data_IF_878503657181
#
_entry.id   IF_878503657181
#
_cell.length_a   1.000
_cell.length_b   1.000
_cell.length_c   1.000
_cell.angle_alpha   90.00
_cell.angle_beta   90.00
_cell.angle_gamma   90.00
#
_symmetry.space_group_name_H-M   'P 1'
#
loop_
_entity.id
_entity.type
_entity.pdbx_description
1 polymer ?
#
# COMPACT_ATOMS: atom_id res chain seq x y z
N UNK A 1 -17.43 -23.24 -10.22
CA UNK A 1 -16.15 -22.78 -9.45
C UNK A 1 -15.06 -22.77 -10.16
N UNK A 2 -14.35 -21.54 -9.86
CA UNK A 2 -13.45 -21.49 -10.75
C UNK A 2 -12.00 -21.49 -10.44
N UNK A 3 -11.44 -21.98 -11.03
CA UNK A 3 -9.89 -22.75 -10.99
C UNK A 3 -8.67 -21.33 -10.75
N UNK A 4 -8.02 -21.53 -10.00
CA UNK A 4 -7.05 -20.28 -9.53
C UNK A 4 -5.45 -21.11 -9.61
N UNK A 5 -4.39 -20.17 -10.33
CA UNK A 5 -3.21 -20.15 -10.23
C UNK A 5 -2.40 -19.44 -9.81
N UNK A 6 -1.68 -19.87 -8.35
CA UNK A 6 -1.16 -18.61 -7.81
C UNK A 6 0.79 -18.85 -7.61
N UNK A 7 1.15 -17.76 -7.83
CA UNK A 7 2.47 -17.59 -7.54
C UNK A 7 3.11 -16.45 -7.14
N UNK A 8 4.37 -16.75 -6.26
CA UNK A 8 4.96 -15.66 -5.84
C UNK A 8 5.03 -15.52 -4.38
N UNK A 9 5.32 -14.07 -3.43
CA UNK A 9 5.74 -14.48 -2.05
C UNK A 9 3.81 -14.28 -1.43
N UNK A 10 2.48 -13.95 -2.29
CA UNK A 10 2.01 -13.81 -1.86
C UNK A 10 0.73 -14.98 -1.53
N UNK A 11 1.50 -16.32 -2.30
CA UNK A 11 0.76 -17.40 -2.67
C UNK A 11 0.53 -18.80 -1.71
N UNK A 12 0.58 -18.24 -0.89
CA UNK A 12 0.14 -18.96 0.31
C UNK A 12 -0.83 -18.45 1.50
N UNK A 13 -1.13 -17.01 1.42
CA UNK A 13 -1.90 -16.20 2.01
C UNK A 13 -3.19 -16.40 0.70
N UNK A 14 -3.16 -16.00 -0.60
CA UNK A 14 -3.85 -15.69 -1.38
C UNK A 14 -4.44 -17.21 -1.62
N UNK A 15 -3.51 -19.03 -1.24
CA UNK A 15 -4.58 -19.86 -1.93
C UNK A 15 -5.22 -20.05 -0.50
N UNK A 16 -4.77 -19.76 0.79
CA UNK A 16 -5.77 -20.05 1.39
C UNK A 16 -7.48 -19.52 1.91
N UNK A 17 -7.09 -17.79 0.93
CA UNK A 17 -8.25 -17.26 0.82
C UNK A 17 -8.72 -17.74 -0.16
N UNK A 18 -8.68 -17.82 -0.80
CA UNK A 18 -8.90 -18.66 -2.42
C UNK A 18 -9.69 -20.12 -1.92
N UNK A 19 -9.19 -20.97 -1.44
CA UNK A 19 -9.80 -22.47 -0.75
C UNK A 19 -11.10 -22.03 0.00
N UNK A 20 -10.80 -20.93 0.88
CA UNK A 20 -12.04 -21.08 1.66
C UNK A 20 -13.10 -20.33 1.15
N UNK A 21 -12.92 -19.72 0.06
CA UNK A 21 -14.57 -19.20 -0.51
C UNK A 21 -14.40 -19.84 -2.16
N UNK A 22 -13.85 -20.84 -2.07
CA UNK A 22 -14.31 -22.38 -2.88
C UNK A 22 -13.74 -22.74 -4.14
N UNK A 23 -12.60 -21.42 -4.51
CA UNK A 23 -12.01 -21.77 -5.56
C UNK A 23 -11.44 -22.80 -5.56
N UNK A 24 -10.75 -23.96 -6.92
CA UNK A 24 -9.88 -25.18 -7.00
C UNK A 24 -8.54 -24.99 -7.15
N UNK A 25 -7.32 -24.93 -6.85
CA UNK A 25 -6.75 -24.68 -6.64
C UNK A 25 -6.03 -25.78 -8.04
N UNK A 26 -5.37 -24.70 -9.04
CA UNK A 26 -4.70 -26.08 -10.12
C UNK A 26 -3.38 -25.22 -10.61
N UNK A 27 -2.24 -26.67 -11.17
CA UNK A 27 -1.21 -26.37 -11.25
C UNK A 27 -0.86 -25.42 -9.71
N UNK A 28 -0.78 -26.06 -8.52
CA UNK A 28 0.18 -25.50 -7.54
C UNK A 28 1.42 -25.68 -7.73
N UNK A 29 2.59 -25.16 -7.06
CA UNK A 29 3.82 -25.41 -7.44
C UNK A 29 3.96 -26.31 -5.74
N UNK A 30 5.18 -26.90 -5.76
CA UNK A 30 5.49 -27.91 -4.58
C UNK A 30 5.39 -27.90 -3.29
N UNK A 31 5.81 -26.81 -3.01
CA UNK A 31 4.97 -26.16 -1.68
C UNK A 31 4.05 -25.38 -1.43
N UNK A 32 3.07 -25.48 -2.05
CA UNK A 32 1.63 -25.10 -2.42
C UNK A 32 0.85 -26.67 -2.19
N UNK A 33 1.51 -27.17 -2.93
CA UNK A 33 0.96 -28.71 -2.60
C UNK A 33 1.05 -29.73 -1.52
N UNK A 34 2.37 -29.45 -0.60
CA UNK A 34 2.50 -29.68 0.37
C UNK A 34 1.52 -28.96 1.35
N UNK A 35 2.05 -27.75 1.81
CA UNK A 35 1.31 -27.38 2.78
C UNK A 35 -0.52 -27.18 2.98
N UNK A 36 -0.85 -27.56 1.56
CA UNK A 36 -2.41 -27.55 1.68
C UNK A 36 -3.01 -28.93 1.28
N UNK A 37 -2.19 -30.25 1.37
CA UNK A 37 -2.39 -31.29 1.11
C UNK A 37 -3.19 -31.52 0.03
N UNK A 38 -2.81 -30.88 -1.31
CA UNK A 38 -3.66 -30.71 -2.35
C UNK A 38 -3.28 -31.71 -3.45
N UNK A 39 -3.81 -32.93 -3.10
CA UNK A 39 -3.83 -34.27 -4.23
C UNK A 39 -3.95 -34.05 -5.56
N UNK A 40 -3.22 -33.60 -6.31
CA UNK A 40 -3.52 -33.15 -8.13
C UNK A 40 -2.08 -34.17 -8.20
N UNK A 41 -3.14 -34.63 -9.48
CA UNK A 41 -2.17 -36.36 -9.98
C UNK A 41 -0.89 -35.33 -11.15
N UNK A 42 0.10 -35.96 -11.01
CA UNK A 42 1.28 -35.19 -11.79
C UNK A 42 0.60 -34.88 -13.07
N UNK A 43 -0.08 -35.13 -13.69
CA UNK A 43 -0.22 -34.79 -15.37
C UNK A 43 -1.38 -33.64 -15.28
N UNK A 44 -2.70 -33.41 -14.13
CA UNK A 44 -3.42 -32.46 -14.62
C UNK A 44 -3.12 -30.94 -14.53
N UNK A 45 -2.83 -30.45 -16.06
CA UNK A 45 -2.45 -29.38 -16.40
C UNK A 45 -3.75 -28.52 -16.86
N UNK A 46 -4.88 -28.95 -15.92
CA UNK A 46 -5.67 -27.93 -16.12
C UNK A 46 -5.98 -26.43 -16.36
N UNK A 47 -6.32 -25.78 -16.77
CA UNK A 47 -6.47 -24.47 -17.26
C UNK A 47 -6.70 -23.55 -16.74
N UNK A 48 -6.22 -22.97 -15.66
CA UNK A 48 -6.70 -21.63 -14.62
C UNK A 48 -7.58 -20.75 -14.99
N UNK A 49 -9.06 -20.56 -14.82
CA UNK A 49 -9.56 -19.02 -14.81
C UNK A 49 -9.44 -18.02 -14.43
N UNK A 50 -8.36 -18.62 -13.40
CA UNK A 50 -7.40 -16.94 -12.34
C UNK A 50 -6.15 -17.64 -12.79
N UNK A 51 -5.61 -16.54 -12.76
CA UNK A 51 -3.30 -16.42 -12.58
C UNK A 51 -3.28 -15.28 -12.17
N UNK A 52 -2.81 -15.56 -10.59
CA UNK A 52 -1.95 -14.97 -9.61
C UNK A 52 -0.45 -14.75 -10.11
N UNK A 53 0.18 -13.74 -9.98
CA UNK A 53 1.62 -13.20 -9.52
C UNK A 53 2.19 -12.40 -8.82
N UNK A 54 3.27 -12.21 -8.70
CA UNK A 54 3.77 -11.18 -7.88
C UNK A 54 3.63 -9.82 -9.32
N UNK A 55 3.79 -8.49 -8.33
CA UNK A 55 4.12 -7.16 -9.18
C UNK A 55 5.99 -7.25 -9.15
N UNK A 56 6.07 -6.76 -9.95
CA UNK A 56 7.61 -6.51 -10.07
C UNK A 56 8.42 -5.78 -8.55
N UNK A 57 7.61 -4.83 -8.31
CA UNK A 57 8.11 -4.70 -6.91
C UNK A 57 7.94 -5.09 -5.80
N UNK A 58 6.80 -5.95 -5.75
CA UNK A 58 6.84 -6.78 -4.48
C UNK A 58 5.30 -6.10 -3.67
N UNK A 59 5.02 -5.15 -4.25
CA UNK A 59 3.89 -4.21 -3.71
C UNK A 59 2.58 -4.87 -3.43
N UNK A 60 2.11 -5.93 -3.69
CA UNK A 60 1.08 -6.68 -4.80
C UNK A 60 0.80 -7.48 -5.79
N UNK A 61 -0.07 -8.14 -6.94
CA UNK A 61 -0.29 -8.88 -7.95
C UNK A 61 -0.89 -8.27 -8.58
N UNK A 62 -0.43 -8.70 -9.92
CA UNK A 62 -1.36 -9.00 -11.38
C UNK A 62 -2.34 -10.03 -11.40
N UNK A 63 -3.41 -9.87 -11.52
CA UNK A 63 -4.11 -11.25 -11.45
C UNK A 63 -5.26 -11.28 -12.90
N UNK A 64 -4.53 -12.29 -13.02
CA UNK A 64 -5.34 -12.32 -14.82
C UNK A 64 -6.17 -13.39 -15.46
N UNK A 65 -7.75 -12.86 -15.67
CA UNK A 65 -8.45 -14.15 -15.92
C UNK A 65 -9.95 -14.09 -16.39
N UNK A 66 -10.65 -14.74 -16.25
CA UNK A 66 -12.11 -14.48 -16.65
C UNK A 66 -12.59 -13.36 -15.70
N UNK A 67 -13.44 -12.49 -16.49
CA UNK A 67 -14.38 -11.18 -15.58
C UNK A 67 -15.03 -11.71 -14.61
N UNK A 68 -15.87 -12.96 -14.39
CA UNK A 68 -16.62 -13.57 -13.38
C UNK A 68 -15.32 -14.13 -12.60
N UNK A 69 -14.11 -14.59 -12.48
CA UNK A 69 -13.48 -14.92 -11.57
C UNK A 69 -12.90 -13.85 -11.21
N UNK A 70 -12.75 -12.42 -11.94
CA UNK A 70 -11.75 -11.26 -11.29
C UNK A 70 -12.72 -10.65 -10.47
N UNK A 71 -14.04 -10.64 -10.84
CA UNK A 71 -15.20 -9.72 -10.07
C UNK A 71 -15.29 -10.52 -8.70
N UNK A 72 -14.78 -11.85 -8.83
CA UNK A 72 -15.11 -13.28 -7.35
C UNK A 72 -13.83 -12.61 -6.52
N UNK A 73 -12.92 -12.71 -7.50
CA UNK A 73 -11.48 -11.92 -6.76
C UNK A 73 -11.37 -11.15 -6.03
N UNK A 74 -12.02 -10.01 -6.64
CA UNK A 74 -12.18 -8.35 -6.24
C UNK A 74 -13.04 -8.30 -4.38
N UNK A 75 -14.42 -9.04 -4.91
CA UNK A 75 -14.88 -8.66 -3.89
C UNK A 75 -14.53 -9.81 -2.62
N UNK A 76 -13.74 -10.81 -2.63
CA UNK A 76 -13.08 -11.32 -1.64
C UNK A 76 -11.55 -10.74 -1.21
N UNK A 77 -11.31 -9.83 -1.84
CA UNK A 77 -10.10 -8.64 -1.16
C UNK A 77 -10.43 -7.70 -0.64
N UNK A 78 -11.58 -7.21 -1.36
CA UNK A 78 -12.35 -5.96 -0.53
C UNK A 78 -13.04 -6.13 0.82
N UNK A 79 -13.37 -7.30 0.81
CA UNK A 79 -14.23 -7.96 2.16
C UNK A 79 -13.12 -8.07 3.46
N UNK A 80 -12.27 -8.33 2.89
CA UNK A 80 -11.17 -8.99 3.66
C UNK A 80 -9.83 -8.01 3.73
N UNK A 81 -9.47 -7.11 3.13
CA UNK A 81 -8.76 -6.32 2.89
C UNK A 81 -8.85 -5.07 2.90
N UNK A 82 -8.46 -4.18 4.45
CA UNK A 82 -8.88 -2.71 4.38
C UNK A 82 -8.60 -1.38 3.00
N UNK A 83 -7.53 -1.83 3.39
CA UNK A 83 -6.49 -0.76 2.21
C UNK A 83 -5.95 -0.85 0.83
N UNK A 84 -6.69 -2.33 0.57
CA UNK A 84 -6.08 -2.80 -1.07
C UNK A 84 -6.99 -2.21 -2.27
N UNK A 85 -5.84 -1.86 -2.84
CA UNK A 85 -5.92 -0.68 -3.82
C UNK A 85 -5.81 -1.61 -5.59
N UNK A 86 -7.15 -1.73 -5.94
CA UNK A 86 -7.52 -2.48 -7.49
C UNK A 86 -7.33 -2.06 -8.44
N UNK A 87 -6.24 -1.91 -9.39
CA UNK A 87 -6.07 -1.10 -10.29
C UNK A 87 -6.92 -2.11 -11.98
N UNK A 88 -7.50 -1.56 -12.73
CA UNK A 88 -7.95 -2.13 -14.21
C UNK A 88 -9.47 -1.79 -13.99
N UNK A 89 -9.87 -1.86 -15.71
CA UNK A 89 -11.38 -1.78 -15.57
C UNK A 89 -11.80 -3.62 -15.99
N UNK A 90 -12.50 -3.56 -14.77
CA UNK A 90 -13.76 -4.98 -14.93
C UNK A 90 -14.68 -4.83 -15.82
N UNK A 91 -15.33 -3.37 -15.35
CA UNK A 91 -16.50 -3.09 -15.72
C UNK A 91 -17.11 -1.57 -16.62
N UNK A 92 -16.42 -1.20 -17.28
CA UNK A 92 -17.45 -0.29 -18.78
C UNK A 92 -17.38 -0.52 -20.09
N UNK A 93 -16.58 -1.37 -20.39
CA UNK A 93 -16.74 -2.15 -21.89
C UNK A 93 -17.55 -3.08 -22.28
N UNK A 94 -18.70 -4.26 -21.27
CA UNK A 94 -18.81 -4.93 -21.26
C UNK A 94 -20.96 -4.35 -21.52
N UNK A 95 -21.43 -3.65 -20.57
CA UNK A 95 -22.12 -2.58 -20.32
C UNK A 95 -22.70 -1.49 -21.37
N UNK A 96 -21.62 -0.79 -21.92
CA UNK A 96 -21.32 0.13 -23.35
C UNK A 96 -21.70 -0.99 -24.52
N UNK A 97 -21.19 -2.20 -24.68
CA UNK A 97 -21.08 -3.32 -26.09
C UNK A 97 -22.45 -3.49 -26.28
N UNK A 98 -23.34 -4.06 -24.54
CA UNK A 98 -24.96 -4.54 -24.27
C UNK A 98 -25.14 -3.87 -24.80
N UNK A 99 -25.32 -2.33 -24.79
CA UNK A 99 -26.23 -1.38 -24.47
C UNK A 99 -26.36 -0.40 -25.79
N UNK A 100 -25.32 -0.62 -26.84
CA UNK A 100 -24.60 0.31 -27.55
C UNK A 100 -24.98 -0.42 -29.12
N UNK A 101 -25.49 -1.68 -29.40
CA UNK A 101 -25.79 -2.45 -30.56
C UNK A 101 -26.98 -1.86 -30.84
N UNK A 102 -27.34 -0.81 -31.43
CA UNK A 102 -28.36 -0.26 -32.17
C UNK A 102 -27.81 -0.13 -33.39
N UNK A 103 -27.02 -0.64 -34.55
CA UNK A 103 -27.11 -0.33 -35.76
C UNK A 103 -25.46 -0.17 -36.30
N UNK A 104 -25.46 -1.30 -37.14
CA UNK A 104 -24.68 -1.47 -38.54
C UNK A 104 -23.35 -1.99 -38.16
N UNK A 105 -22.77 -2.77 -38.34
CA UNK A 105 -21.72 -3.04 -38.61
C UNK A 105 -20.82 -4.77 -38.48
N UNK A 106 -21.30 -5.88 -38.74
CA UNK A 106 -20.59 -7.04 -38.76
C UNK A 106 -18.95 -7.01 -38.95
N UNK A 107 -18.44 -7.01 -37.45
CA UNK A 107 -17.22 -8.02 -37.18
C UNK A 107 -17.82 -8.72 -36.30
N UNK A 108 -17.92 -9.85 -36.36
CA UNK A 108 -17.66 -10.51 -35.35
C UNK A 108 -17.07 -10.12 -33.52
N UNK A 109 -18.10 -9.64 -32.70
CA UNK A 109 -16.92 -9.93 -31.58
C UNK A 109 -16.97 -11.15 -31.28
N UNK A 110 -15.73 -11.41 -30.38
CA UNK A 110 -15.38 -12.20 -29.69
C UNK A 110 -16.75 -12.71 -28.57
N UNK A 111 -16.56 -13.47 -28.61
CA UNK A 111 -18.11 -14.31 -27.60
C UNK A 111 -17.70 -14.02 -26.22
N UNK A 112 -18.33 -12.68 -25.22
CA UNK A 112 -17.82 -12.54 -24.30
C UNK A 112 -17.25 -12.67 -23.50
N UNK A 113 -17.68 -14.31 -23.30
CA UNK A 113 -17.25 -15.32 -22.48
C UNK A 113 -15.71 -15.76 -22.38
N UNK A 114 -15.10 -15.73 -23.41
CA UNK A 114 -13.41 -15.59 -23.66
C UNK A 114 -13.27 -14.52 -23.30
N UNK A 115 -13.63 -13.31 -22.89
CA UNK A 115 -12.80 -12.00 -22.62
C UNK A 115 -12.14 -12.18 -20.93
N UNK A 116 -10.53 -11.84 -21.54
CA UNK A 116 -9.56 -12.33 -20.06
C UNK A 116 -8.92 -10.62 -19.89
N UNK A 117 -9.40 -10.38 -18.59
CA UNK A 117 -8.97 -9.38 -18.38
C UNK A 117 -7.43 -9.17 -17.27
N UNK A 118 -7.04 -7.93 -17.17
CA UNK A 118 -5.99 -8.29 -16.16
C UNK A 118 -5.79 -6.59 -14.98
N UNK A 119 -6.08 -7.43 -13.55
CA UNK A 119 -6.18 -6.80 -12.85
C UNK A 119 -4.48 -6.32 -12.13
N UNK A 120 -3.84 -4.63 -11.80
CA UNK A 120 -2.99 -4.02 -10.79
C UNK A 120 -3.69 -4.51 -9.55
N UNK A 121 -3.27 -5.14 -8.58
CA UNK A 121 -3.78 -5.01 -7.26
C UNK A 121 -2.50 -4.94 -6.22
N UNK A 122 -2.56 -3.57 -5.67
CA UNK A 122 -1.85 -3.20 -4.70
C UNK A 122 -1.69 -3.77 -2.54
N UNK A 123 -1.38 -4.11 -2.63
CA UNK A 123 -1.19 -4.39 -0.79
C UNK A 123 -0.52 -3.67 -0.03
N UNK A 124 -1.44 -2.11 0.49
CA UNK A 124 -0.48 -1.35 1.29
C UNK A 124 -0.65 -2.39 3.23
N UNK A 125 0.15 -1.74 3.87
CA UNK A 125 0.65 -2.02 5.21
C UNK A 125 -0.68 -2.99 5.60
N UNK A 126 -1.56 -2.78 6.07
CA UNK A 126 -2.82 -3.02 6.65
C UNK A 126 -3.17 -4.56 5.80
N UNK A 127 -3.51 -4.10 4.36
CA UNK A 127 -3.60 -5.31 3.88
C UNK A 127 -2.41 -6.71 3.62
N UNK A 128 -1.10 -6.49 3.94
CA UNK A 128 -0.02 -7.42 4.19
C UNK A 128 -0.08 -8.02 5.17
N UNK A 129 -0.13 -7.16 6.39
CA UNK A 129 -0.30 -7.73 7.71
C UNK A 129 -1.54 -8.59 7.68
N UNK A 130 -2.61 -8.56 7.32
CA UNK A 130 -3.87 -9.22 7.58
C UNK A 130 -3.50 -10.22 6.28
N UNK A 131 -3.08 -10.45 5.31
CA UNK A 131 -2.32 -11.59 4.49
C UNK A 131 -1.35 -12.41 5.22
N UNK A 132 -0.35 -11.69 6.03
CA UNK A 132 0.27 -12.63 6.71
C UNK A 132 -0.02 -12.92 8.24
N UNK A 133 -1.03 -12.55 8.19
CA UNK A 133 -2.32 -13.42 9.43
C UNK A 133 -2.68 -14.58 8.85
N UNK A 134 -3.27 -14.39 7.44
CA UNK A 134 -3.74 -15.48 6.95
C UNK A 134 -2.68 -16.81 6.61
N UNK A 135 -1.54 -16.40 6.39
CA UNK A 135 -0.55 -17.24 5.84
C UNK A 135 0.00 -17.68 7.53
N UNK A 136 -0.20 -16.79 8.43
CA UNK A 136 -0.02 -17.73 9.78
C UNK A 136 -0.85 -18.60 10.48
N UNK A 137 -1.97 -19.06 9.71
CA UNK A 137 -2.79 -20.12 9.62
C UNK A 137 -2.29 -21.03 9.13
N UNK A 138 -1.61 -21.18 7.81
CA UNK A 138 -0.61 -22.52 7.30
C UNK A 138 0.53 -22.86 7.70
N UNK A 139 1.22 -21.84 8.21
CA UNK A 139 2.38 -22.48 8.71
C UNK A 139 3.52 -21.02 9.50
N UNK A 140 4.28 -21.30 10.35
CA UNK A 140 4.88 -20.26 10.98
C UNK A 140 5.38 -19.18 10.34
N UNK A 141 4.44 -17.88 10.55
CA UNK A 141 5.22 -16.66 9.38
C UNK A 141 5.96 -15.79 10.71
N UNK A 142 7.05 -14.83 10.15
CA UNK A 142 7.38 -13.74 11.27
C UNK A 142 6.13 -13.01 10.99
N UNK A 143 6.11 -11.81 12.07
CA UNK A 143 5.31 -10.56 11.76
C UNK A 143 5.71 -9.90 10.30
N UNK A 144 5.24 -9.03 9.58
CA UNK A 144 5.62 -8.30 8.80
C UNK A 144 5.85 -8.90 7.30
N UNK A 145 6.05 -10.27 6.99
CA UNK A 145 6.48 -11.30 6.14
C UNK A 145 6.61 -10.46 4.72
N UNK A 146 5.58 -10.44 4.13
CA UNK A 146 5.39 -9.95 3.08
C UNK A 146 5.70 -8.11 3.12
N UNK A 147 5.93 -7.59 3.81
CA UNK A 147 6.65 -6.14 3.73
C UNK A 147 8.02 -6.35 3.98
N UNK A 148 9.17 -7.38 4.59
CA UNK A 148 10.45 -7.73 4.47
C UNK A 148 10.66 -8.63 3.06
N UNK A 149 9.90 -9.22 2.51
CA UNK A 149 9.24 -9.50 1.17
C UNK A 149 9.55 -8.92 0.61
N UNK A 150 9.55 -7.21 0.70
CA UNK A 150 9.69 -6.35 -0.62
C UNK A 150 10.85 -5.27 -0.09
N UNK A 151 11.84 -5.53 1.28
CA UNK A 151 13.16 -4.89 1.17
C UNK A 151 13.86 -5.57 1.26
N UNK A 152 13.92 -6.35 -0.58
CA UNK A 152 15.13 -6.59 -1.31
C UNK A 152 15.87 -8.18 -0.81
N UNK A 153 16.44 -8.14 -1.56
CA UNK A 153 17.23 -9.69 -1.96
C UNK A 153 17.77 -10.24 -0.07
N UNK A 154 18.33 -9.45 0.52
CA UNK A 154 19.22 -9.66 1.88
C UNK A 154 18.28 -10.25 2.60
N UNK A 155 16.87 -8.84 2.44
CA UNK A 155 16.36 -8.78 4.41
C UNK A 155 15.37 -9.98 4.14
N UNK A 156 15.05 -10.36 2.51
CA UNK A 156 14.19 -11.44 1.95
C UNK A 156 14.26 -12.91 2.33
N UNK A 157 16.28 -12.91 2.29
CA UNK A 157 16.90 -13.95 2.61
C UNK A 157 16.97 -14.65 4.14
N UNK A 158 17.34 -13.25 4.63
CA UNK A 158 17.10 -13.86 6.16
C UNK A 158 15.77 -13.85 6.66
N UNK A 159 14.86 -13.65 6.68
CA UNK A 159 13.48 -13.62 6.75
C UNK A 159 12.93 -15.58 6.65
N UNK A 160 13.80 -15.60 5.09
CA UNK A 160 13.61 -17.09 5.15
C UNK A 160 14.64 -18.30 6.46
N UNK A 161 15.38 -17.48 7.02
CA UNK A 161 16.19 -18.32 8.22
C UNK A 161 15.66 -18.10 9.32
N UNK A 162 15.09 -16.75 9.37
CA UNK A 162 14.16 -16.41 10.66
C UNK A 162 12.90 -17.43 10.69
N UNK A 163 12.17 -17.59 9.81
CA UNK A 163 10.77 -18.78 9.49
C UNK A 163 11.35 -19.82 9.39
N UNK A 164 12.33 -20.42 9.37
CA UNK A 164 12.53 -21.88 9.20
C UNK A 164 13.23 -22.10 10.84
N UNK A 165 13.73 -21.23 11.74
CA UNK A 165 13.49 -20.98 13.31
C UNK A 165 12.85 -21.62 13.95
N UNK A 166 11.47 -20.64 13.40
CA UNK A 166 10.12 -20.28 13.83
C UNK A 166 9.81 -22.20 13.50
N UNK A 167 9.90 -22.65 12.30
CA UNK A 167 9.28 -24.19 12.18
C UNK A 167 10.39 -24.84 13.07
N UNK A 168 11.42 -24.82 13.13
CA UNK A 168 12.01 -25.86 14.45
C UNK A 168 11.69 -25.74 15.91
N UNK A 169 10.62 -24.86 16.18
CA UNK A 169 9.99 -24.67 17.17
C UNK A 169 10.63 -23.88 18.32
N UNK A 170 11.65 -22.49 17.76
CA UNK A 170 12.28 -21.36 18.38
C UNK A 170 11.15 -20.82 18.82
N UNK A 171 11.01 -19.89 20.09
CA UNK A 171 9.94 -18.89 20.49
C UNK A 171 10.19 -17.48 19.30
N UNK A 172 8.98 -17.43 19.16
CA UNK A 172 8.83 -16.22 18.04
C UNK A 172 9.27 -14.86 18.09
N UNK A 173 9.30 -14.44 20.05
CA UNK A 173 9.92 -13.53 20.47
C UNK A 173 11.33 -13.22 20.22
N UNK A 174 11.90 -14.55 20.38
CA UNK A 174 13.46 -14.38 20.33
C UNK A 174 13.92 -14.47 19.06
N UNK A 175 13.19 -15.54 18.04
CA UNK A 175 13.57 -15.05 16.54
C UNK A 175 13.08 -13.83 15.93
N UNK A 176 12.03 -13.51 16.43
CA UNK A 176 11.79 -11.60 15.65
C UNK A 176 12.86 -10.56 16.67
N UNK A 177 13.06 -10.71 17.76
CA UNK A 177 14.26 -9.69 18.44
C UNK A 177 15.64 -10.21 17.38
N UNK A 178 16.03 -11.37 17.12
CA UNK A 178 17.84 -11.63 16.79
C UNK A 178 17.09 -10.97 15.22
N UNK A 179 15.73 -10.95 14.62
CA UNK A 179 15.81 -11.07 13.23
C UNK A 179 15.94 -9.35 13.10
N UNK A 180 15.31 -8.36 13.96
CA UNK A 180 15.42 -7.12 13.86
C UNK A 180 16.74 -6.77 13.86
N UNK A 181 17.13 -7.04 15.01
CA UNK A 181 19.02 -6.70 15.34
C UNK A 181 19.45 -7.11 13.96
N UNK A 182 19.45 -7.86 13.45
CA UNK A 182 20.11 -8.35 11.94
C UNK A 182 19.78 -7.68 11.14
N UNK A 183 18.64 -7.07 10.96
CA UNK A 183 18.23 -6.03 9.71
C UNK A 183 18.58 -4.76 10.07
N UNK A 184 18.77 -4.11 11.35
CA UNK A 184 18.75 -2.98 12.00
C UNK A 184 20.25 -1.81 10.64
N UNK A 185 21.07 -2.90 10.48
CA UNK A 185 22.30 -1.68 9.94
C UNK A 185 21.45 -1.63 8.35
N UNK A 186 20.44 -2.34 7.56
CA UNK A 186 20.14 -2.15 6.39
C UNK A 186 18.85 -0.80 6.38
N UNK A 187 18.33 -0.35 7.72
CA UNK A 187 17.97 1.21 7.67
C UNK A 187 18.00 2.00 7.97
N UNK A 188 17.79 3.17 7.62
CA UNK A 188 18.11 4.59 7.86
C UNK A 188 17.77 4.91 9.04
N UNK A 189 18.95 5.39 9.52
CA UNK A 189 19.12 6.15 10.64
C UNK A 189 18.89 8.09 10.56
N UNK A 190 19.38 8.32 11.68
CA UNK A 190 19.49 9.76 11.73
C UNK A 190 20.33 10.41 10.72
N UNK A 191 20.58 11.33 9.75
CA UNK A 191 21.39 11.71 8.79
C UNK A 191 20.81 11.09 8.06
N UNK A 192 20.77 10.13 7.67
CA UNK A 192 20.40 8.81 6.43
C UNK A 192 19.35 10.14 5.49
N UNK A 193 19.91 10.27 3.88
CA UNK A 193 19.01 10.52 3.02
C UNK A 193 18.24 9.87 2.40
N UNK A 194 16.85 10.05 2.36
CA UNK A 194 15.85 8.46 2.54
C UNK A 194 15.17 9.26 1.23
N UNK A 195 14.43 8.19 0.16
CA UNK A 195 13.41 8.86 -0.70
C UNK A 195 11.90 8.55 0.00
N UNK A 196 11.15 9.03 -0.83
CA UNK A 196 10.32 9.81 -0.13
C UNK A 196 9.01 8.87 -1.70
N UNK A 197 8.51 7.45 -1.57
CA UNK A 197 7.80 7.00 -1.85
C UNK A 197 6.40 7.42 -1.97
N UNK A 198 5.85 8.29 -3.25
CA UNK A 198 4.39 8.61 -2.85
C UNK A 198 3.57 8.09 -3.75
N UNK A 199 2.52 6.93 -4.05
CA UNK A 199 2.05 6.24 -4.76
C UNK A 199 0.32 6.41 -4.93
N UNK A 200 0.43 7.01 -6.06
CA UNK A 200 -1.23 7.65 -6.47
C UNK A 200 -2.28 6.62 -6.62
N UNK A 201 -3.47 6.56 -6.36
CA UNK A 201 -4.41 5.59 -6.06
C UNK A 201 -4.73 5.08 -7.62
N UNK A 202 -4.12 5.66 -8.85
CA UNK A 202 -4.10 4.75 -10.38
C UNK A 202 -2.93 4.20 -10.56
N UNK A 203 -1.62 4.74 -9.65
CA UNK A 203 -0.62 3.52 -9.84
C UNK A 203 0.61 4.57 -9.96
N UNK A 204 0.67 5.43 -10.69
CA UNK A 204 1.75 6.59 -10.53
C UNK A 204 2.53 6.94 -9.39
N UNK A 205 3.97 6.61 -9.37
CA UNK A 205 4.77 6.68 -8.55
C UNK A 205 5.59 8.02 -8.30
N UNK A 206 5.49 9.03 -7.42
CA UNK A 206 6.39 10.01 -6.95
C UNK A 206 7.50 10.18 -6.27
N UNK A 207 8.32 10.12 -6.87
CA UNK A 207 9.67 10.33 -5.35
C UNK A 207 9.59 11.79 -5.27
N UNK A 208 9.20 12.03 -4.31
CA UNK A 208 9.61 13.46 -3.66
C UNK A 208 10.54 13.94 -3.03
N UNK A 209 11.45 13.94 -3.63
CA UNK A 209 12.99 14.00 -3.51
C UNK A 209 13.59 12.98 -2.14
N UNK A 210 14.56 13.98 -2.07
CA UNK A 210 15.37 12.85 -1.01
C UNK A 210 15.24 13.67 0.43
N UNK A 211 14.51 13.80 1.27
CA UNK A 211 15.07 14.48 2.75
C UNK A 211 16.11 14.18 3.51
N UNK A 212 16.66 14.28 4.13
CA UNK A 212 17.57 14.16 5.26
C UNK A 212 16.54 13.61 6.48
N UNK A 213 16.90 12.52 7.33
CA UNK A 213 16.29 12.53 8.56
C UNK A 213 17.23 13.41 9.72
N UNK A 214 16.32 14.08 10.51
CA UNK A 214 16.67 15.03 11.31
C UNK A 214 16.28 14.48 12.76
N UNK A 215 15.63 13.21 12.89
CA UNK A 215 15.23 13.01 14.29
C UNK A 215 14.53 11.62 14.10
N UNK A 216 14.34 10.58 14.69
CA UNK A 216 14.29 9.15 14.36
C UNK A 216 14.24 8.68 16.01
N UNK A 217 12.93 8.30 16.39
CA UNK A 217 12.66 7.90 17.95
C UNK A 217 12.28 6.51 17.14
N UNK A 218 13.09 5.47 17.44
CA UNK A 218 12.95 3.87 16.87
C UNK A 218 11.53 3.40 17.38
N UNK A 219 11.50 3.05 19.18
CA UNK A 219 10.84 2.45 19.90
C UNK A 219 9.05 3.19 19.55
N UNK A 220 9.10 4.45 19.23
CA UNK A 220 7.99 4.92 18.82
C UNK A 220 7.26 4.79 17.60
N UNK A 221 8.44 5.18 16.49
CA UNK A 221 8.35 5.16 15.12
C UNK A 221 7.95 6.48 14.60
N UNK A 222 8.56 7.76 15.29
CA UNK A 222 8.29 9.07 14.96
C UNK A 222 9.48 9.13 14.21
N UNK A 223 9.63 9.70 12.76
CA UNK A 223 10.61 10.29 12.17
C UNK A 223 9.87 11.49 11.77
N UNK A 224 11.45 12.50 11.86
CA UNK A 224 11.17 14.08 11.36
C UNK A 224 12.41 14.27 10.66
N UNK A 225 11.69 14.88 9.29
CA UNK A 225 12.46 14.94 7.67
C UNK A 225 12.82 16.65 7.92
N UNK A 226 13.59 17.21 7.12
CA UNK A 226 14.06 18.46 6.83
C UNK A 226 14.39 17.94 4.73
N UNK A 227 13.65 19.15 4.49
CA UNK A 227 13.90 19.44 2.76
C UNK A 227 14.24 21.40 3.09
N UNK A 228 15.35 21.19 2.09
CA UNK A 228 15.38 22.86 1.48
C UNK A 228 15.06 22.85 0.10
N UNK A 229 14.24 24.04 -0.50
CA UNK A 229 13.83 24.36 -1.64
C UNK A 229 14.78 24.87 -2.51
N UNK A 230 15.24 24.54 -3.54
CA UNK A 230 16.19 25.53 -4.56
C UNK A 230 15.45 25.92 -5.63
N UNK A 231 13.86 25.42 -5.96
CA UNK A 231 13.15 26.00 -6.74
C UNK A 231 12.20 26.77 -6.95
N UNK A 232 12.05 28.13 -7.50
CA UNK A 232 10.77 28.89 -7.04
C UNK A 232 9.40 27.73 -7.70
N UNK A 233 8.27 28.30 -7.27
CA UNK A 233 7.26 28.01 -6.92
C UNK A 233 5.80 28.04 -6.55
N UNK A 234 4.65 27.05 -6.13
CA UNK A 234 3.89 27.23 -5.41
C UNK A 234 3.73 26.13 -4.43
N UNK A 235 3.03 26.22 -3.47
CA UNK A 235 2.76 25.12 -2.93
C UNK A 235 1.67 24.79 -2.95
N UNK A 236 0.95 23.68 -3.17
CA UNK A 236 0.52 23.08 -3.82
C UNK A 236 -1.01 23.05 -2.45
N UNK A 237 -2.63 23.04 -2.44
CA UNK A 237 -2.68 23.19 -1.73
C UNK A 237 -3.07 24.41 -0.93
N UNK A 238 -1.76 25.04 -0.77
CA UNK A 238 -1.66 26.16 -0.05
C UNK A 238 -1.79 27.69 -0.36
N UNK A 239 -1.41 26.86 -2.11
CA UNK A 239 -1.78 28.48 -2.83
C UNK A 239 -0.51 29.25 -2.48
N UNK A 240 0.47 29.16 -1.26
CA UNK A 240 1.62 30.09 -0.74
C UNK A 240 2.55 30.03 -1.95
N UNK A 241 3.55 31.07 -1.95
CA UNK A 241 4.68 30.93 -3.26
C UNK A 241 5.75 30.58 -2.33
N UNK A 242 6.57 29.65 -3.02
CA UNK A 242 7.97 28.75 -2.72
C UNK A 242 8.65 29.73 -3.19
N UNK A 243 9.77 30.17 -2.45
CA UNK A 243 11.13 30.77 -2.60
C UNK A 243 12.06 29.81 -2.49
N UNK A 244 13.49 30.22 -3.44
CA UNK A 244 14.28 30.12 -3.00
C UNK A 244 15.22 29.85 -1.63
N UNK A 245 15.36 28.97 -0.76
CA UNK A 245 15.65 28.96 0.64
C UNK A 245 14.89 28.92 1.23
N UNK A 246 13.21 28.63 1.08
CA UNK A 246 12.27 28.15 2.09
C UNK A 246 12.40 26.43 2.72
N UNK A 247 12.35 26.16 3.20
CA UNK A 247 12.37 24.98 3.79
C UNK A 247 10.96 24.04 4.32
N UNK A 248 11.24 23.00 4.58
CA UNK A 248 10.05 21.93 4.39
C UNK A 248 10.77 21.16 5.91
N UNK A 249 9.78 20.88 7.02
CA UNK A 249 10.09 19.98 7.81
C UNK A 249 8.58 19.01 8.13
N UNK A 250 8.79 17.55 7.61
CA UNK A 250 7.69 16.61 7.34
C UNK A 250 8.29 15.47 8.68
N UNK A 251 7.22 15.44 9.71
CA UNK A 251 6.97 14.74 11.08
C UNK A 251 5.92 13.47 10.21
N UNK A 252 6.50 12.38 10.66
CA UNK A 252 5.36 11.14 10.18
C UNK A 252 5.64 10.32 11.31
N UNK A 253 4.60 8.98 11.47
CA UNK A 253 4.82 8.19 13.13
C UNK A 253 4.57 7.14 11.36
N UNK A 254 5.66 5.76 11.58
CA UNK A 254 5.46 4.66 10.88
C UNK A 254 4.61 3.72 11.57
N UNK A 255 3.32 3.48 10.40
CA UNK A 255 2.31 2.87 10.27
C UNK A 255 1.25 4.06 10.90
N UNK A 256 1.70 5.17 10.81
CA UNK A 256 0.70 6.24 10.81
C UNK A 256 -0.09 6.72 9.55
N UNK A 257 -0.73 7.13 9.12
CA UNK A 257 -1.91 7.61 8.60
C UNK A 257 -1.72 8.97 7.43
N UNK A 258 -0.60 9.79 7.95
CA UNK A 258 -0.50 11.10 7.74
C UNK A 258 1.38 11.29 7.40
N UNK A 259 1.24 12.11 6.32
CA UNK A 259 2.46 12.97 6.65
C UNK A 259 2.07 14.54 6.87
N UNK A 260 2.85 15.10 8.18
CA UNK A 260 2.54 16.43 8.11
C UNK A 260 3.54 17.51 8.31
N UNK A 261 3.10 18.30 6.40
CA UNK A 261 4.37 18.96 6.44
C UNK A 261 4.29 20.02 6.25
N UNK A 262 4.84 21.21 7.76
CA UNK A 262 5.49 22.62 7.50
C UNK A 262 6.34 23.11 6.94
N UNK A 263 5.79 23.77 6.19
CA UNK A 263 6.48 24.97 5.39
C UNK A 263 7.12 26.46 5.69
N UNK A 264 8.13 26.57 5.79
CA UNK A 264 8.81 27.98 6.16
C UNK A 264 9.36 28.61 5.51
N UNK A 265 9.68 29.74 5.34
CA UNK A 265 10.58 30.83 4.54
C UNK A 265 12.38 30.30 4.85
N UNK A 266 13.04 31.21 4.41
CA UNK A 266 14.34 30.99 4.14
C UNK A 266 14.99 32.09 5.63
N UNK A 267 14.20 33.04 6.04
CA UNK A 267 14.18 33.69 7.44
C UNK A 267 13.36 32.73 8.89
N UNK A 268 13.03 31.16 8.28
CA UNK A 268 12.02 30.84 9.45
C UNK A 268 10.16 31.44 9.68
N UNK A 269 9.95 32.32 8.65
CA UNK A 269 8.76 32.02 9.05
C UNK A 269 7.88 31.38 8.36
N UNK A 270 6.67 30.78 9.00
CA UNK A 270 5.59 29.81 9.03
C UNK A 270 4.87 30.30 7.80
N UNK A 271 4.90 29.11 6.85
CA UNK A 271 4.17 30.06 5.66
C UNK A 271 2.65 28.70 5.29
N UNK A 272 2.65 27.81 6.30
CA UNK A 272 1.02 27.04 6.34
C UNK A 272 1.76 25.38 6.20
N UNK A 273 1.04 24.64 7.06
CA UNK A 273 0.93 23.14 6.92
C UNK A 273 0.19 22.17 6.04
N UNK A 274 0.58 21.48 5.67
CA UNK A 274 -0.31 20.88 4.82
C UNK A 274 0.25 18.71 5.18
N UNK A 275 -1.20 18.46 5.54
CA UNK A 275 -1.46 17.08 6.15
C UNK A 275 -1.58 16.32 4.70
N UNK A 276 -1.07 15.18 4.35
CA UNK A 276 -1.51 14.24 3.35
C UNK A 276 -1.94 13.47 4.20
N UNK A 277 -3.22 11.97 4.23
CA UNK A 277 -3.36 11.45 4.52
C UNK A 277 -3.34 10.33 3.17
N UNK A 278 -2.82 9.55 3.90
CA UNK A 278 -2.31 8.21 3.41
C UNK A 278 -2.50 6.43 4.29
N UNK A 279 -2.15 5.53 2.99
CA UNK A 279 -2.45 4.50 3.68
C UNK A 279 -1.11 4.64 4.56
N UNK A 280 -1.28 3.72 5.77
CA UNK A 280 -0.19 3.54 6.77
C UNK A 280 1.08 3.58 6.34
N UNK A 281 2.44 4.55 6.82
CA UNK A 281 3.73 4.63 6.11
C UNK A 281 4.54 3.63 6.48
N UNK A 282 4.94 2.87 5.29
CA UNK A 282 5.58 1.64 5.58
C UNK A 282 7.65 2.50 5.44
N UNK A 283 8.21 2.03 6.67
CA UNK A 283 9.73 2.55 6.43
C UNK A 283 10.42 1.34 5.59
N UNK A 284 11.09 1.73 4.46
CA UNK A 284 12.06 0.26 3.96
C UNK A 284 13.61 1.53 3.93
N UNK A 285 14.35 0.45 3.30
CA UNK A 285 15.83 0.32 3.66
C UNK A 285 16.51 1.51 2.52
N UNK A 286 15.36 2.13 2.03
CA UNK A 286 16.05 3.26 1.04
C UNK A 286 14.68 4.23 0.97
N UNK A 287 13.91 4.45 1.95
CA UNK A 287 13.17 5.40 2.41
C UNK A 287 11.83 4.74 2.88
N UNK A 288 10.85 5.78 2.58
CA UNK A 288 9.41 5.51 2.94
C UNK A 288 8.51 5.66 2.10
N UNK A 289 7.12 4.49 1.95
CA UNK A 289 6.16 4.34 0.55
C UNK A 289 5.00 4.04 1.84
N UNK A 290 3.75 4.98 0.78
CA UNK A 290 2.32 4.87 0.97
C UNK A 290 1.62 5.04 -0.11
N UNK A 291 0.50 4.88 -0.06
CA UNK A 291 -0.57 4.88 -0.99
C UNK A 291 -0.95 6.73 -0.47
N UNK A 292 -1.15 7.65 -1.50
CA UNK A 292 -2.16 8.65 -1.02
C UNK A 292 -3.07 8.49 -1.57
N UNK A 293 -4.09 8.75 -0.52
CA UNK A 293 -5.79 8.89 -0.53
C UNK A 293 -6.12 9.93 -1.28
N UNK A 294 -5.53 10.61 -1.74
CA UNK A 294 -5.51 11.80 -2.31
C UNK A 294 -6.69 12.84 -0.97
N UNK A 295 -6.85 12.83 0.32
CA UNK A 295 -7.38 13.40 1.06
C UNK A 295 -6.31 14.29 1.75
N UNK A 296 -6.67 16.05 1.76
CA UNK A 296 -5.71 16.71 2.44
C UNK A 296 -6.14 17.48 3.73
N UNK A 297 -5.61 18.27 4.50
CA UNK A 297 -5.88 18.83 5.64
C UNK A 297 -4.65 20.11 5.15
N UNK A 298 -5.25 21.59 4.97
CA UNK A 298 -4.45 22.63 4.53
C UNK A 298 -4.36 23.16 6.47
N UNK A 299 -3.19 24.14 6.59
CA UNK A 299 -3.33 25.16 7.52
C UNK A 299 -2.61 26.26 7.17
N UNK A 300 -3.33 27.64 7.27
CA UNK A 300 -2.86 28.75 7.03
C UNK A 300 -1.61 29.49 7.97
N UNK A 301 -1.32 30.69 8.13
CA UNK A 301 -0.51 31.33 8.85
C UNK A 301 -1.75 32.61 9.11
N UNK A 302 -2.77 31.93 8.74
CA UNK A 302 -3.95 33.19 9.32
C UNK A 302 -5.33 32.34 10.50
N UNK A 303 -4.37 31.29 10.88
CA UNK A 303 -5.02 30.57 11.44
C UNK A 303 -6.45 29.19 10.71
N UNK A 304 -7.25 29.45 9.74
CA UNK A 304 -7.41 28.77 8.27
C UNK A 304 -7.24 27.12 8.56
N UNK A 305 -8.44 26.79 8.74
CA UNK A 305 -8.19 24.79 8.79
C UNK A 305 -8.98 24.58 7.10
N UNK A 306 -8.68 23.47 6.52
CA UNK A 306 -10.00 23.19 5.48
C UNK A 306 -9.67 21.83 5.12
N UNK A 307 -9.78 20.89 4.90
CA UNK A 307 -10.41 19.56 4.11
C UNK A 307 -10.32 20.15 2.86
N UNK A 308 -9.33 19.50 2.42
CA UNK A 308 -9.53 19.24 0.89
C UNK A 308 -9.84 17.69 0.00
N UNK A 309 -10.45 17.65 -1.38
CA UNK A 309 -10.31 16.55 -1.69
C UNK A 309 -11.35 15.65 -1.72
N UNK A 310 -12.24 15.35 -0.06
CA UNK A 310 -12.96 14.43 0.19
C UNK A 310 -13.76 13.94 -1.03
N UNK A 311 -14.75 14.34 -1.61
CA UNK A 311 -15.13 13.94 -2.68
C UNK A 311 -14.22 13.18 -4.15
N UNK A 312 -13.06 13.10 -4.09
CA UNK A 312 -11.95 12.17 -4.50
C UNK A 312 -11.95 10.70 -4.03
N UNK A 313 -12.04 10.96 -2.65
CA UNK A 313 -12.54 9.48 -2.41
C UNK A 313 -13.29 9.08 -2.59
N UNK A 314 -14.44 9.29 -2.52
CA UNK A 314 -15.30 8.90 -2.58
C UNK A 314 -15.61 7.94 -3.82
N UNK A 315 -15.17 8.90 -4.83
CA UNK A 315 -15.34 8.40 -6.64
C UNK A 315 -14.15 7.34 -6.69
N UNK A 316 -13.28 7.43 -6.40
CA UNK A 316 -11.81 6.50 -6.03
C UNK A 316 -13.19 4.80 -5.81
N UNK A 317 -13.19 4.87 -4.44
CA UNK A 317 -14.38 4.06 -4.30
C UNK A 317 -15.62 3.39 -4.87
N UNK A 318 -16.43 4.25 -5.57
CA UNK A 318 -17.27 3.99 -6.30
C UNK A 318 -17.04 3.71 -7.74
N UNK A 319 -15.75 3.84 -8.53
CA UNK A 319 -14.64 3.36 -9.25
C UNK A 319 -14.49 2.14 -9.22
N UNK A 320 -14.41 1.31 -7.91
CA UNK A 320 -13.76 0.67 -7.36
C UNK A 320 -12.21 0.14 -7.15
N UNK A 321 -11.49 1.17 -6.96
CA UNK A 321 -10.15 1.18 -7.21
C UNK A 321 -10.09 0.89 -5.56
N UNK A 322 -10.86 1.21 -4.62
CA UNK A 322 -10.34 1.14 -2.93
C UNK A 322 -11.41 0.34 -2.42
N UNK A 323 -11.33 -0.33 -1.16
CA UNK A 323 -12.61 -0.86 -0.47
C UNK A 323 -13.03 -0.15 0.21
N UNK A 324 -14.68 -0.22 0.44
CA UNK A 324 -15.52 0.87 1.33
C UNK A 324 -15.00 0.77 2.66
N UNK A 325 -14.26 -0.30 3.36
CA UNK A 325 -13.85 -0.32 4.50
C UNK A 325 -12.73 0.85 4.68
N UNK A 326 -12.23 1.39 4.11
CA UNK A 326 -11.01 2.64 4.22
C UNK A 326 -11.92 3.59 4.40
N UNK A 327 -13.17 4.09 3.88
CA UNK A 327 -13.45 5.22 4.64
C UNK A 327 -13.92 5.81 5.50
N UNK A 328 -14.48 4.99 6.97
CA UNK A 328 -14.26 5.00 8.52
C UNK A 328 -12.81 5.46 8.89
N UNK A 329 -11.88 4.59 8.12
CA UNK A 329 -10.58 4.35 8.87
C UNK A 329 -10.22 5.86 8.42
N UNK A 330 -10.34 6.11 7.57
CA UNK A 330 -9.67 7.29 7.37
C UNK A 330 -10.97 8.84 8.16
N UNK A 331 -11.79 8.53 7.82
CA UNK A 331 -12.89 9.91 8.88
C UNK A 331 -12.06 10.37 10.13
N UNK A 332 -12.35 8.53 10.93
CA UNK A 332 -11.87 8.21 11.79
C UNK A 332 -10.74 9.33 12.04
N UNK A 333 -9.73 9.28 11.56
CA UNK A 333 -8.28 9.83 11.49
C UNK A 333 -8.04 11.44 10.88
N UNK A 334 -9.00 11.66 10.23
CA UNK A 334 -9.19 12.85 9.84
C UNK A 334 -9.86 13.71 11.20
N UNK A 335 -10.83 13.32 12.20
CA UNK A 335 -11.25 13.99 12.89
C UNK A 335 -10.14 13.67 14.16
N UNK A 336 -9.20 12.82 14.66
CA UNK A 336 -8.07 12.61 15.14
C UNK A 336 -6.96 13.81 15.21
N UNK A 337 -6.46 14.13 13.88
CA UNK A 337 -6.07 15.24 13.05
C UNK A 337 -6.43 16.20 13.42
N UNK A 338 -7.64 16.77 13.03
CA UNK A 338 -8.47 18.32 13.62
C UNK A 338 -8.56 18.51 14.49
N UNK A 339 -8.85 17.64 15.64
CA UNK A 339 -8.51 17.97 17.41
C UNK A 339 -7.37 17.92 17.78
N UNK A 340 -6.15 17.60 17.28
CA UNK A 340 -4.60 17.76 17.50
C UNK A 340 -4.25 18.95 16.78
N UNK A 341 -4.81 20.00 15.75
CA UNK A 341 -4.42 20.95 15.78
C UNK A 341 -4.12 22.27 16.80
N UNK A 342 -2.81 23.02 16.86
CA UNK A 342 -2.67 23.83 17.09
C UNK A 342 -1.73 24.69 16.60
N UNK A 343 -2.66 26.13 16.07
CA UNK A 343 -1.31 26.76 15.49
C UNK A 343 0.31 27.25 16.09
N UNK A 344 -0.11 27.67 17.44
CA UNK A 344 1.39 27.98 17.81
C UNK A 344 2.51 26.61 17.95
N UNK A 345 1.60 25.43 17.93
CA UNK A 345 2.71 24.56 17.71
C UNK A 345 3.03 24.34 15.81
N UNK A 346 2.16 24.28 15.09
CA UNK A 346 2.65 24.68 13.69
C UNK A 346 3.77 25.43 13.70
N UNK A 347 3.41 26.81 14.27
CA UNK A 347 4.45 28.30 13.83
C UNK A 347 5.69 27.59 14.61
N UNK A 348 6.03 26.75 15.85
CA UNK A 348 7.02 26.39 16.48
C UNK A 348 8.07 24.88 15.40
N UNK A 349 9.12 25.78 14.94
CA UNK A 349 9.91 24.63 13.93
C UNK A 349 10.16 23.28 14.84
N UNK A 350 10.93 23.62 15.91
CA UNK A 350 10.97 22.61 16.89
C UNK A 350 9.92 21.28 17.40
N UNK A 351 8.98 22.23 17.56
CA UNK A 351 7.44 21.40 18.22
C UNK A 351 7.03 20.32 17.22
N UNK A 352 6.90 18.64 17.93
CA UNK A 352 6.37 17.85 17.28
C UNK A 352 4.69 17.95 17.32
N UNK A 353 4.36 17.55 15.97
CA UNK A 353 2.67 18.12 15.61
C UNK A 353 1.94 16.66 15.52
N UNK A 354 2.28 15.58 15.38
CA UNK A 354 1.65 14.59 14.93
C UNK A 354 0.72 13.75 15.39
#
# INVERSE_FOLDING_TARGET
MFKAKIRGIYSTALTRLLIDRGFKIVQPSAVIKERFKIEVSSESREPPDLEIRDRMDRQGVYATGSIGSLRLLTSILKSTLNDVVIRGRILREIERSVLGSEEIGETPLENPSNMVATLNIEFPALSKRTLDSIRRKVRPTLDGHHYYKACGRRISSLLEMAERLLEKGYLQEEVEALFKETIRSEYPHVGSVIEIEHVKIDGRCFHLGTPRILEFEEETGLIRFRRTFVKRGVYDGLKSRKEPGDYAITDLKIGGWSLRTRYFSGNGVYKGTYINLNTPVELYPRGIRYVDLEVDICIWPDGKIMEIDRDKLQERIRQGYLSERIEPLVEKKVEEIMNTISLDLERDETALTL
#
